data_IF_886695917546
#
_entry.id   IF_886695917546
#
_cell.length_a   1.000
_cell.length_b   1.000
_cell.length_c   1.000
_cell.angle_alpha   90.00
_cell.angle_beta   90.00
_cell.angle_gamma   90.00
#
_symmetry.space_group_name_H-M   'P 1'
#
loop_
_entity.id
_entity.type
_entity.pdbx_description
1 polymer ?
#
# COMPACT_ATOMS: atom_id res chain seq x y z
N UNK A 1 13.23 12.34 18.97
CA UNK A 1 13.14 10.75 18.73
C UNK A 1 12.24 9.99 19.42
N UNK A 2 11.18 9.54 18.77
CA UNK A 2 10.19 8.93 19.52
C UNK A 2 11.01 7.45 19.31
N UNK A 3 11.28 6.54 21.19
CA UNK A 3 11.90 5.48 21.09
C UNK A 3 11.05 4.21 21.34
N UNK A 4 11.59 3.12 20.77
CA UNK A 4 10.77 1.96 20.64
C UNK A 4 10.52 1.22 21.94
N UNK A 5 11.61 1.74 23.09
CA UNK A 5 10.93 1.41 24.42
C UNK A 5 10.55 2.32 25.23
N UNK A 6 9.97 3.09 24.56
CA UNK A 6 8.94 4.33 25.97
C UNK A 6 8.05 3.24 26.60
N UNK A 7 7.83 3.40 27.53
CA UNK A 7 6.98 3.58 28.46
C UNK A 7 6.10 4.19 28.05
N UNK A 8 4.57 4.01 27.39
CA UNK A 8 3.59 5.16 26.96
C UNK A 8 2.05 5.21 28.45
N UNK A 9 2.32 6.20 29.02
CA UNK A 9 0.89 6.43 30.03
C UNK A 9 -0.36 6.71 29.44
N UNK A 10 -0.26 7.66 28.07
CA UNK A 10 -1.30 8.15 27.69
C UNK A 10 -1.73 7.67 26.37
N UNK A 11 -2.82 6.91 25.92
CA UNK A 11 -3.34 6.50 24.62
C UNK A 11 -4.45 7.21 24.19
N UNK A 12 -4.20 7.69 22.77
CA UNK A 12 -4.96 8.96 22.31
C UNK A 12 -5.79 7.75 20.65
N UNK A 13 -6.83 7.52 21.30
CA UNK A 13 -7.57 6.94 19.90
C UNK A 13 -8.17 8.04 19.17
N UNK A 14 -7.85 7.77 18.02
CA UNK A 14 -8.32 9.01 16.95
C UNK A 14 -9.15 8.13 15.74
N UNK A 15 -10.09 8.57 15.94
CA UNK A 15 -11.47 7.61 14.23
C UNK A 15 -11.90 9.67 13.86
N UNK A 16 -10.99 8.85 12.70
CA UNK A 16 -10.81 9.95 11.40
C UNK A 16 -11.82 10.14 9.96
N UNK A 17 -12.77 10.75 9.68
CA UNK A 17 -13.70 11.08 8.99
C UNK A 17 -13.78 12.04 7.92
N UNK A 18 -14.00 12.68 6.73
CA UNK A 18 -13.82 13.66 6.15
C UNK A 18 -13.67 15.21 6.56
N UNK A 19 -14.69 15.51 7.07
CA UNK A 19 -14.83 16.94 8.04
C UNK A 19 -14.39 16.99 9.38
N UNK A 20 -14.51 15.92 10.40
CA UNK A 20 -14.49 15.93 11.35
C UNK A 20 -13.52 14.34 11.79
N UNK A 21 -13.12 14.70 13.07
CA UNK A 21 -12.42 13.59 13.88
C UNK A 21 -12.91 13.56 15.16
N UNK A 22 -13.18 12.21 15.87
CA UNK A 22 -13.43 12.22 17.14
C UNK A 22 -11.61 11.40 17.93
N UNK A 23 -11.71 12.25 19.09
CA UNK A 23 -10.41 12.04 19.50
C UNK A 23 -10.61 11.46 20.88
N UNK A 24 -10.53 9.81 21.34
CA UNK A 24 -10.66 9.79 23.02
C UNK A 24 -8.97 9.34 23.63
N UNK A 25 -9.14 9.99 25.04
CA UNK A 25 -7.85 9.73 26.12
C UNK A 25 -7.96 8.78 27.02
N UNK A 26 -7.42 7.58 27.03
CA UNK A 26 -7.71 6.93 27.97
C UNK A 26 -5.44 6.75 29.08
N UNK A 27 -6.02 6.68 30.27
CA UNK A 27 -4.46 6.17 30.89
C UNK A 27 -4.27 4.92 30.96
N UNK A 28 -2.60 4.63 31.12
CA UNK A 28 -2.14 3.33 31.37
C UNK A 28 -3.17 1.99 32.23
N UNK A 29 -4.36 2.39 32.93
CA UNK A 29 -4.95 1.73 33.35
C UNK A 29 -6.15 1.41 32.77
N UNK A 30 -6.51 1.73 31.73
CA UNK A 30 -8.06 2.43 30.83
C UNK A 30 -8.73 3.26 31.32
N UNK A 31 -8.66 3.91 32.09
CA UNK A 31 -9.75 5.06 32.46
C UNK A 31 -9.91 5.79 31.83
N UNK A 32 -10.96 5.90 31.09
CA UNK A 32 -11.38 7.03 30.28
C UNK A 32 -10.97 9.10 30.45
N UNK A 33 -10.09 9.65 30.13
CA UNK A 33 -9.68 10.73 30.52
C UNK A 33 -10.42 12.02 30.12
N UNK A 34 -11.36 11.30 29.14
CA UNK A 34 -11.71 12.73 28.22
C UNK A 34 -12.18 11.89 26.24
N UNK A 35 -12.97 13.28 25.34
CA UNK A 35 -13.81 12.56 24.85
C UNK A 35 -13.84 14.02 23.73
N UNK A 36 -13.53 14.18 22.97
CA UNK A 36 -13.50 15.43 22.41
C UNK A 36 -14.08 15.10 20.51
N UNK A 37 -14.61 15.95 19.85
CA UNK A 37 -14.87 16.31 18.54
C UNK A 37 -14.07 17.41 18.12
N UNK A 38 -12.92 17.02 16.82
CA UNK A 38 -12.28 18.54 16.26
C UNK A 38 -12.98 17.98 14.92
N UNK A 39 -13.06 19.31 14.48
CA UNK A 39 -13.04 19.55 12.48
C UNK A 39 -11.52 18.98 12.08
N UNK A 40 -11.57 18.12 10.95
CA UNK A 40 -10.59 17.82 10.16
C UNK A 40 -9.76 18.69 9.37
N UNK A 41 -9.32 19.81 9.77
CA UNK A 41 -8.43 21.00 9.63
C UNK A 41 -7.22 21.71 10.05
N UNK A 42 -6.19 21.90 9.63
CA UNK A 42 -5.62 22.93 10.01
C UNK A 42 -5.80 23.49 11.23
N UNK A 43 -6.34 24.07 11.64
CA UNK A 43 -7.10 25.50 12.34
C UNK A 43 -7.19 24.85 13.70
N UNK A 44 -7.76 23.67 13.82
CA UNK A 44 -8.26 22.76 15.09
C UNK A 44 -7.56 21.63 15.25
N UNK A 45 -6.30 21.45 14.36
CA UNK A 45 -5.01 20.46 14.76
C UNK A 45 -4.51 20.98 16.53
N UNK A 46 -4.25 22.42 16.47
CA UNK A 46 -3.35 23.12 17.75
C UNK A 46 -4.26 22.40 18.90
N UNK A 47 -5.52 23.12 18.84
CA UNK A 47 -6.22 22.92 19.60
C UNK A 47 -6.80 21.34 20.24
N UNK A 48 -6.73 20.55 19.53
CA UNK A 48 -6.66 19.02 19.34
C UNK A 48 -5.55 18.49 20.84
N UNK A 49 -4.00 19.00 20.34
CA UNK A 49 -3.32 18.86 20.91
C UNK A 49 -3.27 19.73 22.63
N UNK A 50 -2.99 20.84 22.65
CA UNK A 50 -3.67 21.46 23.59
C UNK A 50 -4.49 20.89 24.59
N UNK A 51 -5.59 20.57 23.83
CA UNK A 51 -6.80 19.27 24.80
C UNK A 51 -6.05 18.46 25.07
N UNK A 52 -5.41 17.45 24.58
CA UNK A 52 -4.64 16.43 24.92
C UNK A 52 -3.44 16.72 25.77
N UNK A 53 -2.59 17.55 25.92
CA UNK A 53 -1.77 18.52 26.54
C UNK A 53 -2.46 18.63 28.23
N UNK A 54 -3.34 19.07 28.12
CA UNK A 54 -4.65 19.39 29.21
C UNK A 54 -4.73 18.61 29.90
N UNK A 55 -5.08 17.25 29.03
CA UNK A 55 -5.99 15.91 29.69
C UNK A 55 -4.71 14.87 30.40
N UNK A 56 -3.28 14.98 29.83
CA UNK A 56 -2.54 14.60 30.04
C UNK A 56 -1.22 15.55 30.59
N UNK A 57 -1.70 16.32 31.49
CA UNK A 57 -0.80 17.19 32.15
C UNK A 57 0.87 17.46 31.79
N UNK A 58 0.99 17.29 30.50
CA UNK A 58 1.54 17.73 29.53
C UNK A 58 2.55 16.88 29.17
N UNK A 59 2.16 15.76 29.82
CA UNK A 59 3.02 14.28 29.47
C UNK A 59 3.86 14.32 28.50
N UNK A 60 4.95 13.71 28.39
CA UNK A 60 5.83 13.04 26.92
C UNK A 60 5.05 11.92 26.50
N UNK A 61 4.62 10.93 27.07
CA UNK A 61 4.76 9.78 27.40
C UNK A 61 3.11 9.68 26.67
N UNK A 62 2.57 10.39 25.56
CA UNK A 62 1.43 9.73 24.96
C UNK A 62 1.79 9.42 23.74
N UNK A 63 0.89 8.35 23.11
CA UNK A 63 0.82 7.47 22.19
C UNK A 63 -0.29 7.46 21.18
N UNK A 64 -0.21 8.41 19.90
CA UNK A 64 -1.37 8.41 19.40
C UNK A 64 -1.77 7.21 18.26
N UNK A 65 -2.78 7.28 18.53
CA UNK A 65 -3.39 5.78 17.29
C UNK A 65 -4.29 5.82 16.80
N UNK A 66 -3.98 6.03 15.16
CA UNK A 66 -5.11 6.34 13.97
C UNK A 66 -5.72 5.24 13.48
N UNK A 67 -6.79 5.08 12.69
CA UNK A 67 -7.13 4.58 11.89
C UNK A 67 -6.52 4.80 10.39
N UNK A 68 -6.06 4.15 9.51
CA UNK A 68 -5.94 4.43 8.41
C UNK A 68 -7.43 4.41 7.43
N UNK A 69 -7.88 6.03 7.32
CA UNK A 69 -9.08 6.32 6.49
C UNK A 69 -8.71 6.61 5.12
N UNK A 70 -7.67 6.26 4.30
CA UNK A 70 -6.99 7.11 3.35
C UNK A 70 -6.60 8.39 3.34
N UNK A 71 -6.99 8.77 2.45
CA UNK A 71 -7.18 10.54 2.01
C UNK A 71 -7.28 11.62 3.13
N UNK A 72 -8.73 10.80 3.87
CA UNK A 72 -8.86 11.40 5.40
C UNK A 72 -8.39 11.78 6.18
N UNK A 73 -7.18 10.95 6.58
CA UNK A 73 -6.58 10.83 7.86
C UNK A 73 -4.93 11.18 7.21
N UNK A 74 -4.50 11.59 5.98
CA UNK A 74 -3.17 11.83 5.90
C UNK A 74 -2.97 13.80 6.89
N UNK A 75 -4.11 14.33 6.51
CA UNK A 75 -3.58 15.85 6.96
C UNK A 75 -3.14 15.45 8.64
N UNK A 76 -4.05 15.23 9.42
CA UNK A 76 -3.81 15.37 10.80
C UNK A 76 -2.53 13.87 11.28
N UNK A 77 -2.45 12.89 10.18
CA UNK A 77 -1.37 12.07 10.18
C UNK A 77 0.37 13.25 9.78
N UNK A 78 0.22 13.90 9.36
CA UNK A 78 1.61 14.80 8.91
C UNK A 78 1.73 15.89 9.96
N UNK A 79 0.63 16.36 10.34
CA UNK A 79 0.61 17.28 11.10
C UNK A 79 1.34 16.45 12.26
N UNK A 80 0.29 15.58 13.22
CA UNK A 80 0.88 15.19 14.27
C UNK A 80 2.47 14.62 14.62
N UNK A 81 3.28 14.50 12.87
CA UNK A 81 4.56 13.69 12.62
C UNK A 81 5.52 15.23 12.87
N UNK A 82 4.90 16.47 12.45
CA UNK A 82 5.50 17.26 12.16
C UNK A 82 5.74 17.76 13.50
N UNK A 83 4.99 17.63 14.79
CA UNK A 83 4.92 17.80 16.42
C UNK A 83 5.79 17.08 16.92
N UNK A 84 6.29 15.79 16.33
CA UNK A 84 7.45 14.61 16.43
C UNK A 84 6.39 13.75 17.88
N UNK A 85 5.24 13.71 17.22
CA UNK A 85 4.01 12.70 18.13
C UNK A 85 4.72 11.72 17.66
N UNK A 86 4.29 10.40 18.64
CA UNK A 86 4.52 9.38 18.08
C UNK A 86 3.35 8.79 18.59
N UNK A 87 3.52 8.52 16.99
CA UNK A 87 1.89 7.92 15.89
C UNK A 87 1.97 6.84 15.78
N UNK A 88 1.21 5.62 15.79
CA UNK A 88 0.45 4.62 15.23
C UNK A 88 -0.16 4.43 14.48
N UNK A 89 -0.51 4.71 13.11
CA UNK A 89 -1.37 4.26 12.08
C UNK A 89 -1.51 2.73 12.04
N UNK A 90 -2.45 2.30 12.03
CA UNK A 90 -3.04 0.91 11.58
C UNK A 90 -4.19 0.33 10.92
N UNK A 91 -4.41 -0.13 10.34
CA UNK A 91 -5.68 -0.97 9.80
C UNK A 91 -7.04 -0.90 10.20
N UNK A 92 -7.94 -0.61 9.88
CA UNK A 92 -9.24 -0.90 10.57
C UNK A 92 -9.47 -2.09 10.70
N UNK A 93 -9.15 -2.86 10.05
CA UNK A 93 -9.59 -4.41 10.02
C UNK A 93 -8.60 -4.99 11.34
N UNK A 94 -7.46 -4.48 11.37
CA UNK A 94 -6.34 -5.11 12.63
C UNK A 94 -7.34 -4.24 13.63
N UNK A 95 -7.67 -3.36 14.17
CA UNK A 95 -8.13 -2.66 15.06
C UNK A 95 -9.42 -3.26 15.62
N UNK A 96 -10.45 -3.53 14.66
CA UNK A 96 -11.41 -4.23 14.91
C UNK A 96 -11.77 -5.51 15.01
N UNK A 97 -10.29 -6.41 14.03
CA UNK A 97 -10.37 -8.01 15.28
C UNK A 97 -9.99 -7.91 16.55
N UNK A 98 -9.03 -6.75 17.09
CA UNK A 98 -8.22 -7.19 18.18
C UNK A 98 -9.85 -6.27 19.55
N UNK A 99 -10.78 -5.41 19.07
CA UNK A 99 -11.65 -5.09 19.71
C UNK A 99 -12.95 -5.81 19.87
N UNK A 100 -12.79 -6.92 19.60
CA UNK A 100 -13.82 -7.98 19.87
C UNK A 100 -15.08 -7.99 19.01
N UNK A 101 -16.43 -8.15 19.61
CA UNK A 101 -17.20 -8.23 19.28
C UNK A 101 -18.16 -6.57 19.84
N UNK A 102 -18.55 -5.52 18.82
CA UNK A 102 -19.09 -4.47 19.52
C UNK A 102 -20.64 -4.46 19.63
N UNK A 103 -21.16 -3.85 20.92
CA UNK A 103 -22.77 -3.70 21.06
C UNK A 103 -23.16 -2.76 19.98
N UNK A 104 -22.41 -1.20 20.31
CA UNK A 104 -22.29 -0.66 19.74
C UNK A 104 -21.91 0.02 19.24
N UNK A 105 -22.10 0.71 17.58
CA UNK A 105 -21.43 1.88 17.04
C UNK A 105 -21.30 3.05 16.91
N UNK A 106 -20.42 4.13 17.33
CA UNK A 106 -20.25 5.32 17.10
C UNK A 106 -19.25 6.37 17.18
N UNK A 107 -18.70 7.09 16.89
CA UNK A 107 -17.75 7.43 16.77
C UNK A 107 -16.77 7.92 18.08
N UNK A 108 -17.35 7.88 19.18
CA UNK A 108 -17.09 8.07 20.60
C UNK A 108 -16.75 6.98 20.55
N UNK A 109 -17.48 5.64 20.99
CA UNK A 109 -16.89 4.40 21.04
C UNK A 109 -15.51 3.97 19.95
N UNK A 110 -16.16 4.34 18.92
CA UNK A 110 -15.02 3.71 17.99
C UNK A 110 -13.49 4.34 18.25
N UNK A 111 -13.64 5.84 19.01
CA UNK A 111 -12.01 6.38 18.99
C UNK A 111 -11.82 5.94 20.50
N UNK A 112 -12.65 5.27 21.24
CA UNK A 112 -12.20 5.39 22.59
C UNK A 112 -11.72 3.37 22.29
N UNK A 113 -12.20 2.84 21.55
CA UNK A 113 -11.99 1.10 21.04
C UNK A 113 -10.41 1.45 20.36
N UNK A 114 -10.05 2.66 19.77
CA UNK A 114 -8.87 2.82 19.38
C UNK A 114 -7.72 2.71 20.29
N UNK A 115 -8.18 3.90 21.37
CA UNK A 115 -6.90 3.72 21.94
C UNK A 115 -6.74 2.80 23.26
N UNK A 116 -7.93 1.81 23.19
CA UNK A 116 -7.82 0.42 23.64
C UNK A 116 -6.66 -0.34 23.36
N UNK A 117 -6.63 -0.41 22.01
CA UNK A 117 -6.17 -1.84 21.00
C UNK A 117 -4.92 -1.00 21.22
N UNK A 118 -4.50 0.52 21.16
CA UNK A 118 -3.33 0.88 21.42
C UNK A 118 -2.73 0.53 23.05
N UNK A 119 -3.64 1.12 24.19
CA UNK A 119 -3.45 0.29 25.22
C UNK A 119 -3.09 -1.07 25.50
N UNK A 120 -3.59 -2.13 25.01
CA UNK A 120 -3.62 -3.59 24.91
C UNK A 120 -2.57 -4.13 24.24
N UNK A 121 -1.76 -3.12 23.22
CA UNK A 121 -0.50 -3.86 22.52
C UNK A 121 0.53 -2.79 22.87
N UNK A 122 0.46 -2.32 23.59
CA UNK A 122 1.30 -1.26 24.20
C UNK A 122 2.91 -1.97 24.17
N UNK A 123 3.11 -3.56 24.36
CA UNK A 123 4.27 -3.63 24.46
C UNK A 123 4.66 -4.13 22.97
N UNK A 124 4.11 -3.86 22.05
CA UNK A 124 4.34 -4.22 20.26
C UNK A 124 4.23 -2.97 19.09
N UNK A 125 4.16 -2.06 20.50
CA UNK A 125 4.17 -0.88 19.45
C UNK A 125 4.68 -0.24 18.03
N UNK A 126 3.74 -0.44 17.10
CA UNK A 126 4.46 0.20 15.39
C UNK A 126 4.29 1.24 15.45
N UNK A 127 5.49 2.09 15.56
CA UNK A 127 5.63 3.53 15.26
C UNK A 127 5.52 3.65 13.92
N UNK A 128 4.73 4.63 13.62
CA UNK A 128 4.75 5.12 11.51
C UNK A 128 5.57 5.54 11.61
N UNK A 129 6.34 5.37 10.43
CA UNK A 129 7.56 5.93 10.05
C UNK A 129 7.05 7.21 9.20
N UNK A 130 8.39 8.26 9.38
CA UNK A 130 7.67 9.65 8.99
C UNK A 130 7.58 9.71 7.59
N UNK A 131 6.56 10.09 6.93
CA UNK A 131 6.39 10.96 5.98
C UNK A 131 6.86 11.34 4.83
N UNK A 132 7.00 10.79 3.92
CA UNK A 132 7.96 11.19 2.46
C UNK A 132 7.11 11.97 1.74
N UNK A 133 7.50 13.58 1.24
CA UNK A 133 6.61 14.32 0.49
C UNK A 133 6.09 13.71 -1.06
N UNK A 134 8.05 13.42 -1.46
CA UNK A 134 8.11 12.46 -2.56
C UNK A 134 7.27 11.59 -2.80
N UNK A 135 7.33 10.43 -1.89
CA UNK A 135 6.64 9.44 -2.20
C UNK A 135 5.40 9.48 -2.30
N UNK A 136 4.76 10.30 -1.34
CA UNK A 136 3.69 10.36 -1.00
C UNK A 136 2.96 11.44 -2.66
N UNK A 137 3.47 12.47 -3.34
CA UNK A 137 3.62 12.72 -4.57
C UNK A 137 3.40 11.60 -5.52
N UNK A 138 4.34 10.85 -5.84
CA UNK A 138 4.48 9.75 -6.27
C UNK A 138 3.18 8.77 -6.43
N UNK A 139 2.84 8.45 -5.12
CA UNK A 139 1.75 7.51 -4.52
C UNK A 139 0.32 8.35 -5.66
N UNK A 140 0.26 9.75 -5.39
CA UNK A 140 -0.73 10.57 -5.71
C UNK A 140 -1.21 10.41 -6.98
N UNK A 141 0.08 10.41 -8.01
CA UNK A 141 0.76 11.04 -9.56
C UNK A 141 0.13 9.23 -10.09
N UNK A 142 0.64 8.10 -9.26
CA UNK A 142 0.06 6.73 -9.77
C UNK A 142 -1.27 6.50 -9.61
N UNK A 143 -1.76 6.77 -8.63
CA UNK A 143 -3.17 6.85 -8.44
C UNK A 143 -4.23 7.83 -9.12
N UNK A 144 -3.48 8.76 -9.71
CA UNK A 144 -4.31 9.70 -10.64
C UNK A 144 -3.80 9.10 -12.71
N UNK A 145 -2.72 8.47 -12.89
CA UNK A 145 -2.94 7.90 -13.58
C UNK A 145 -3.53 6.72 -13.74
N UNK A 146 -4.07 5.45 -12.73
CA UNK A 146 -4.83 4.44 -12.81
C UNK A 146 -6.09 5.01 -13.29
N UNK A 147 -6.60 6.27 -12.46
CA UNK A 147 -8.17 6.29 -12.80
C UNK A 147 -8.47 7.21 -14.13
N UNK A 148 -7.11 7.58 -14.77
CA UNK A 148 -7.00 8.19 -16.36
C UNK A 148 -6.91 7.23 -17.10
N UNK A 149 -6.26 6.33 -17.03
CA UNK A 149 -6.00 4.70 -17.42
C UNK A 149 -7.43 4.24 -17.67
N UNK A 150 -8.02 4.31 -16.39
CA UNK A 150 -9.47 3.13 -16.13
C UNK A 150 -10.67 4.05 -16.87
N UNK A 151 -10.85 5.35 -17.07
CA UNK A 151 -11.07 6.28 -17.87
C UNK A 151 -11.22 6.15 -19.40
N UNK A 152 -10.16 6.13 -19.68
CA UNK A 152 -9.36 6.17 -20.69
C UNK A 152 -10.39 4.57 -21.13
N UNK A 153 -10.18 3.17 -20.76
CA UNK A 153 -10.48 1.71 -20.80
C UNK A 153 -11.96 1.90 -21.13
N UNK A 154 -12.71 2.68 -20.15
CA UNK A 154 -13.74 2.55 -20.35
C UNK A 154 -14.89 3.14 -21.52
N UNK A 155 -14.15 4.15 -22.21
CA UNK A 155 -14.95 4.71 -23.30
C UNK A 155 -14.08 4.13 -24.44
N UNK A 156 -12.67 3.02 -24.80
CA UNK A 156 -12.21 2.51 -26.11
C UNK A 156 -12.91 1.41 -26.00
N UNK A 157 -13.05 0.64 -24.89
CA UNK A 157 -13.49 -1.11 -24.90
C UNK A 157 -14.92 -0.31 -25.73
N UNK A 158 -15.87 -0.52 -24.87
CA UNK A 158 -17.08 -0.31 -26.36
C UNK A 158 -17.24 0.30 -27.69
N UNK A 159 -16.54 0.87 -27.49
CA UNK A 159 -15.73 1.32 -29.58
C UNK A 159 -15.11 0.52 -29.92
N UNK A 160 -14.42 -0.26 -29.35
CA UNK A 160 -13.57 -1.58 -30.02
C UNK A 160 -14.65 -2.59 -30.56
N UNK A 161 -15.79 -3.18 -29.52
CA UNK A 161 -16.83 -3.73 -29.51
C UNK A 161 -17.84 -3.24 -30.77
N UNK A 162 -18.42 -2.29 -30.58
CA UNK A 162 -19.33 -1.45 -31.97
C UNK A 162 -18.68 -1.70 -32.63
N UNK A 163 -16.73 -1.21 -33.13
CA UNK A 163 -16.80 -1.62 -34.44
C UNK A 163 -16.73 -2.44 -35.04
N UNK A 164 -16.49 -3.82 -34.12
CA UNK A 164 -16.67 -5.18 -34.64
C UNK A 164 -18.55 -5.32 -34.91
N UNK A 165 -19.13 -5.81 -34.18
CA UNK A 165 -20.03 -5.88 -34.33
C UNK A 165 -21.40 -5.15 -34.26
N UNK A 166 -21.25 -3.60 -34.38
CA UNK A 166 -21.93 -2.65 -35.13
C UNK A 166 -22.11 -2.27 -35.82
N UNK A 167 -23.58 -1.44 -36.56
CA UNK A 167 -23.28 -0.84 -37.73
C UNK A 167 -22.73 0.37 -38.18
N UNK A 168 -21.94 0.66 -39.22
CA UNK A 168 -21.28 1.72 -39.13
C UNK A 168 -21.40 3.36 -39.19
N UNK A 169 -22.59 3.19 -39.46
CA UNK A 169 -23.04 4.36 -39.11
C UNK A 169 -23.04 5.01 -37.18
N UNK A 170 -23.72 3.60 -36.71
CA UNK A 170 -23.19 4.16 -35.28
C UNK A 170 -21.55 4.37 -34.98
N UNK A 171 -20.93 3.50 -35.02
CA UNK A 171 -19.47 3.46 -35.04
C UNK A 171 -18.76 4.60 -35.32
N UNK A 172 -19.57 5.19 -36.89
CA UNK A 172 -19.10 6.59 -37.08
C UNK A 172 -19.21 7.70 -35.90
N UNK A 173 -20.29 7.91 -35.47
CA UNK A 173 -21.23 8.53 -35.21
C UNK A 173 -20.36 8.79 -33.60
N UNK A 174 -20.33 7.62 -32.46
CA UNK A 174 -20.24 7.25 -31.11
C UNK A 174 -18.20 7.70 -31.18
N UNK A 175 -17.43 7.04 -32.49
CA UNK A 175 -16.28 7.53 -32.47
C UNK A 175 -15.72 9.22 -32.36
N UNK A 176 -16.67 9.72 -33.13
CA UNK A 176 -16.47 11.40 -33.81
C UNK A 176 -17.14 11.70 -32.04
N UNK A 177 -17.88 11.53 -31.52
CA UNK A 177 -18.45 11.77 -30.33
C UNK A 177 -17.32 12.12 -29.26
N UNK A 178 -16.49 10.49 -29.66
CA UNK A 178 -15.81 10.62 -27.92
C UNK A 178 -14.45 10.85 -28.09
N UNK A 179 -14.19 11.19 -29.72
CA UNK A 179 -12.67 12.08 -30.16
C UNK A 179 -12.03 12.83 -29.04
N UNK A 180 -12.56 14.04 -28.95
CA UNK A 180 -12.32 14.90 -28.09
C UNK A 180 -11.67 14.54 -26.72
N UNK A 181 -12.63 13.70 -25.86
CA UNK A 181 -12.37 12.78 -24.38
C UNK A 181 -11.31 11.66 -24.40
N UNK A 182 -11.28 11.06 -25.73
CA UNK A 182 -9.95 9.82 -25.46
C UNK A 182 -8.89 10.80 -25.88
N UNK A 183 -8.55 11.78 -27.23
CA UNK A 183 -7.98 12.84 -27.14
C UNK A 183 -7.21 13.33 -25.76
N UNK A 184 -8.03 14.44 -25.26
CA UNK A 184 -8.09 14.73 -24.25
C UNK A 184 -7.26 13.71 -22.28
N UNK A 185 -7.91 12.31 -22.67
CA UNK A 185 -7.36 11.69 -22.00
C UNK A 185 -5.75 11.26 -22.11
N UNK A 186 -5.76 11.06 -23.19
CA UNK A 186 -4.28 10.77 -23.84
C UNK A 186 -3.44 11.52 -23.62
N UNK A 187 -3.63 12.77 -23.30
CA UNK A 187 -3.00 14.07 -23.19
C UNK A 187 -2.61 14.15 -21.76
N UNK A 188 -3.28 13.81 -21.01
CA UNK A 188 -3.33 13.72 -19.36
C UNK A 188 -2.79 12.53 -19.28
N UNK A 189 -2.74 11.66 -19.51
CA UNK A 189 -2.00 10.35 -19.17
C UNK A 189 -0.61 10.68 -19.51
N UNK A 190 -0.41 10.62 -20.62
CA UNK A 190 1.14 11.77 -21.20
C UNK A 190 2.12 12.42 -20.10
N UNK A 191 1.45 13.90 -19.44
CA UNK A 191 1.39 14.43 -18.98
C UNK A 191 1.80 14.03 -17.08
N UNK A 192 1.08 13.20 -17.06
CA UNK A 192 0.75 12.42 -15.68
C UNK A 192 2.71 11.57 -15.28
N UNK A 193 2.63 10.56 -17.05
CA UNK A 193 3.79 10.25 -17.03
C UNK A 193 5.22 11.06 -16.98
N UNK A 194 5.09 12.14 -17.61
CA UNK A 194 6.32 13.11 -18.03
C UNK A 194 6.59 13.30 -16.18
N UNK A 195 5.48 13.79 -15.21
CA UNK A 195 5.81 14.09 -13.93
C UNK A 195 6.09 13.39 -13.04
N UNK A 196 5.53 11.84 -13.25
CA UNK A 196 6.37 10.54 -12.69
C UNK A 196 7.92 10.66 -13.17
N UNK A 197 7.87 10.60 -14.15
CA UNK A 197 9.66 11.06 -14.54
C UNK A 197 10.51 11.57 -14.41
N UNK A 198 9.98 12.74 -14.35
CA UNK A 198 10.59 14.17 -13.49
C UNK A 198 11.11 13.94 -12.05
N UNK A 199 9.92 13.60 -11.47
CA UNK A 199 9.75 13.48 -10.03
C UNK A 199 10.83 12.28 -9.36
N UNK A 200 10.72 11.06 -10.59
CA UNK A 200 12.21 10.00 -10.27
C UNK A 200 13.35 10.75 -10.32
N UNK A 201 13.58 11.44 -11.34
CA UNK A 201 15.12 11.93 -11.83
C UNK A 201 15.52 12.86 -10.78
N UNK A 202 14.79 13.60 -10.10
CA UNK A 202 15.00 14.65 -8.73
C UNK A 202 15.69 13.63 -7.78
N UNK A 203 15.39 12.22 -7.88
CA UNK A 203 15.79 11.65 -6.60
C UNK A 203 16.92 10.48 -7.22
N UNK A 204 18.29 10.96 -7.02
CA UNK A 204 19.67 10.05 -7.23
C UNK A 204 19.26 8.46 -7.03
N UNK A 205 18.84 8.05 -5.40
CA UNK A 205 18.34 7.03 -5.32
C UNK A 205 17.44 5.62 -5.71
N UNK A 206 16.11 6.96 -6.45
CA UNK A 206 14.94 6.32 -7.08
C UNK A 206 15.74 5.75 -8.30
N UNK A 207 16.01 6.57 -8.93
CA UNK A 207 16.38 6.59 -10.47
C UNK A 207 17.79 4.99 -10.31
N UNK A 208 18.93 4.76 -9.47
CA UNK A 208 19.62 3.72 -9.25
C UNK A 208 18.38 2.60 -8.71
N UNK A 209 17.45 2.42 -8.10
CA UNK A 209 16.82 1.67 -8.02
C UNK A 209 15.71 1.07 -9.12
N UNK A 210 15.22 1.97 -9.50
CA UNK A 210 14.51 2.23 -11.00
C UNK A 210 15.03 1.54 -11.71
N UNK A 211 16.40 1.88 -12.51
CA UNK A 211 17.36 1.18 -12.90
C UNK A 211 17.43 -0.28 -12.85
N UNK A 212 18.22 -0.57 -11.47
CA UNK A 212 18.49 -1.73 -10.94
C UNK A 212 16.89 -2.80 -10.89
N UNK A 213 15.73 -2.50 -10.78
CA UNK A 213 15.12 -3.16 -10.40
C UNK A 213 13.99 -3.54 -12.42
N UNK A 214 14.20 -2.49 -12.91
CA UNK A 214 13.89 -2.46 -14.60
C UNK A 214 14.92 -3.56 -14.88
N UNK A 215 16.01 -3.81 -14.74
CA UNK A 215 16.84 -4.77 -15.36
C UNK A 215 16.55 -6.34 -15.42
N UNK A 216 15.54 -6.68 -14.41
CA UNK A 216 14.83 -7.83 -14.28
C UNK A 216 13.74 -7.94 -15.03
N UNK A 217 13.99 -8.86 -16.21
CA UNK A 217 13.36 -8.92 -17.81
C UNK A 217 11.53 -9.19 -17.32
N UNK A 218 10.78 -8.60 -17.30
CA UNK A 218 9.47 -8.55 -17.49
C UNK A 218 8.85 -7.82 -16.09
N UNK A 219 9.67 -6.76 -15.21
CA UNK A 219 9.22 -5.75 -14.41
C UNK A 219 9.50 -4.76 -15.47
N UNK A 220 8.14 -3.82 -15.02
CA UNK A 220 8.07 -2.69 -16.17
C UNK A 220 8.54 -0.96 -15.29
N UNK A 221 8.67 -0.20 -15.35
CA UNK A 221 8.76 0.93 -14.53
C UNK A 221 7.79 1.28 -13.80
N UNK A 222 6.27 0.64 -14.51
CA UNK A 222 5.10 1.46 -13.67
C UNK A 222 4.98 0.37 -12.98
N UNK A 223 5.83 -0.65 -12.67
CA UNK A 223 5.54 -1.44 -11.58
C UNK A 223 6.52 -1.32 -10.32
N UNK A 224 7.90 -0.74 -10.81
CA UNK A 224 8.82 -0.32 -9.95
C UNK A 224 8.31 0.72 -9.66
N UNK A 225 7.77 2.01 -9.74
CA UNK A 225 7.20 3.24 -9.45
C UNK A 225 6.59 2.86 -7.84
N UNK A 226 5.43 1.52 -8.06
CA UNK A 226 4.20 1.37 -7.05
C UNK A 226 5.21 0.26 -6.10
N UNK A 227 6.30 -0.46 -6.26
CA UNK A 227 7.24 -1.16 -5.65
C UNK A 227 7.88 0.24 -4.68
N UNK A 228 8.52 1.73 -5.55
CA UNK A 228 9.23 2.82 -3.88
C UNK A 228 8.02 3.10 -3.78
N UNK A 229 6.90 3.64 -3.47
CA UNK A 229 5.94 3.63 -2.81
C UNK A 229 5.22 3.05 -1.91
N UNK A 230 5.54 1.41 -2.04
CA UNK A 230 4.38 0.51 -0.68
C UNK A 230 6.25 0.13 -0.17
N UNK A 231 7.35 -0.16 -0.75
CA UNK A 231 8.38 -0.47 -0.18
C UNK A 231 9.30 0.80 0.53
N UNK A 232 8.85 2.50 0.83
CA UNK A 232 9.05 3.13 0.81
C UNK A 232 10.85 3.34 0.55
N UNK A 233 10.82 2.93 -0.45
CA UNK A 233 12.41 3.28 -1.76
C UNK A 233 12.84 1.88 -1.24
N UNK A 234 12.57 0.87 -1.14
CA UNK A 234 13.25 -0.37 -0.54
C UNK A 234 13.76 -0.49 0.72
N UNK A 235 13.35 0.64 1.94
CA UNK A 235 13.80 0.18 3.03
C UNK A 235 14.05 -0.78 3.41
N UNK A 236 14.87 -0.99 4.77
CA UNK A 236 15.65 -1.83 5.22
C UNK A 236 14.43 -3.28 5.77
N UNK A 237 13.62 -2.52 6.70
CA UNK A 237 12.25 -2.86 7.51
C UNK A 237 11.22 -3.60 6.45
N UNK A 238 11.60 -3.18 5.11
CA UNK A 238 10.73 -4.20 3.77
C UNK A 238 11.62 -5.12 3.04
N UNK A 239 11.17 -6.49 3.46
CA UNK A 239 11.92 -7.57 2.96
C UNK A 239 10.88 -7.51 1.43
N UNK A 240 11.18 -8.51 0.87
CA UNK A 240 10.56 -9.37 -0.33
C UNK A 240 9.63 -9.97 -0.07
N UNK A 241 9.41 -10.63 0.98
CA UNK A 241 7.97 -11.68 1.78
C UNK A 241 7.45 -10.52 2.23
N UNK A 242 8.03 -9.61 2.81
CA UNK A 242 6.77 -8.37 3.64
C UNK A 242 5.75 -8.14 2.30
N UNK A 243 6.54 -7.57 1.12
CA UNK A 243 6.12 -6.85 -0.08
C UNK A 243 5.19 -8.16 -0.59
N UNK A 244 5.58 -9.19 -0.71
CA UNK A 244 4.61 -10.57 -1.10
C UNK A 244 3.68 -10.31 -0.60
N UNK A 245 3.52 -10.44 0.93
CA UNK A 245 2.15 -10.68 1.89
C UNK A 245 1.53 -9.38 1.62
N UNK A 246 2.11 -7.99 1.28
CA UNK A 246 1.16 -7.08 1.00
C UNK A 246 0.56 -7.07 -0.22
N UNK A 247 1.37 -7.75 -1.83
CA UNK A 247 0.86 -8.12 -2.69
C UNK A 247 -0.44 -9.14 -3.18
N UNK A 248 -0.33 -9.88 -1.64
CA UNK A 248 -1.32 -11.29 -1.74
C UNK A 248 -0.58 -12.10 -2.62
N UNK A 249 0.79 -12.04 -2.50
CA UNK A 249 1.15 -13.23 -3.50
C UNK A 249 1.83 -14.62 -2.37
N UNK A 250 1.78 -14.33 -1.51
CA UNK A 250 2.10 -14.96 -0.73
C UNK A 250 0.98 -16.70 0.12
N UNK A 251 1.11 -17.51 -0.11
CA UNK A 251 0.18 -18.53 0.30
C UNK A 251 0.65 -18.72 1.75
N UNK A 252 -0.88 -18.68 2.52
CA UNK A 252 -0.86 -19.04 3.74
C UNK A 252 -1.45 -20.14 4.03
N UNK A 253 -1.54 -20.81 4.71
CA UNK A 253 -1.45 -22.29 5.12
C UNK A 253 -3.50 -22.13 6.01
N UNK A 254 -4.05 -23.08 5.57
CA UNK A 254 -5.49 -22.71 6.41
C UNK A 254 -5.33 -24.33 6.89
N UNK A 255 -5.06 -24.18 8.08
CA UNK A 255 -5.29 -25.76 8.41
C UNK A 255 -5.30 -25.43 10.13
N UNK A 256 -6.61 -26.13 10.48
CA UNK A 256 -7.23 -26.29 12.32
C UNK A 256 -7.48 -27.82 12.50
N UNK A 257 -6.77 -28.14 13.36
CA UNK A 257 -6.65 -29.28 14.16
C UNK A 257 -5.98 -30.34 13.31
N UNK A 258 -7.15 -31.53 13.47
CA UNK A 258 -7.30 -32.71 12.23
C UNK A 258 -7.83 -32.66 11.49
N UNK A 259 -9.40 -31.46 11.32
CA UNK A 259 -10.90 -32.14 10.87
C UNK A 259 -10.48 -30.93 9.16
N UNK A 260 -9.55 -29.94 9.90
CA UNK A 260 -9.70 -28.75 8.67
C UNK A 260 -8.45 -28.77 8.10
N UNK A 261 -8.69 -29.22 6.68
CA UNK A 261 -6.61 -28.74 5.89
C UNK A 261 -7.81 -28.12 4.48
N UNK A 262 -7.73 -27.02 4.73
CA UNK A 262 -8.41 -26.16 3.18
C UNK A 262 -7.46 -25.83 2.36
N UNK A 263 -6.35 -26.48 3.09
CA UNK A 263 -4.66 -26.53 1.64
C UNK A 263 -4.12 -24.60 2.22
N UNK A 264 -3.56 -24.24 1.11
CA UNK A 264 -2.75 -22.86 0.85
C UNK A 264 -3.64 -22.51 0.28
N UNK A 265 -4.15 -20.74 0.56
CA UNK A 265 -4.85 -19.59 0.24
C UNK A 265 -4.45 -18.46 0.09
N UNK A 266 -4.49 -17.91 -1.14
CA UNK A 266 -3.81 -15.84 -0.51
C UNK A 266 -5.04 -15.23 0.18
N UNK A 267 -4.43 -14.39 1.33
CA UNK A 267 -4.91 -13.57 1.88
C UNK A 267 -6.10 -13.06 0.94
N UNK A 268 -7.08 -12.62 1.35
CA UNK A 268 -8.37 -11.92 0.87
C UNK A 268 -8.11 -10.40 0.62
N UNK A 269 -7.34 -10.08 1.74
CA UNK A 269 -6.70 -8.40 2.37
C UNK A 269 -5.68 -8.02 1.32
N UNK A 270 -5.29 -8.55 0.08
CA UNK A 270 -4.34 -8.39 -0.84
C UNK A 270 -4.29 -7.07 -1.35
N UNK A 271 -3.58 -6.45 -2.00
CA UNK A 271 -3.74 -5.15 -2.65
C UNK A 271 -3.77 -6.05 -4.12
N UNK A 272 -5.16 -6.21 -4.39
CA UNK A 272 -5.53 -6.48 -6.19
C UNK A 272 -5.10 -5.90 -7.31
N UNK A 273 -4.63 -4.44 -7.14
CA UNK A 273 -4.47 -3.81 -8.10
C UNK A 273 -2.58 -4.16 -8.45
N UNK A 274 -2.28 -4.56 -7.66
CA UNK A 274 -0.60 -4.48 -7.91
C UNK A 274 -0.23 -5.94 -7.78
N UNK A 275 -1.09 -7.23 -6.88
CA UNK A 275 -1.48 -8.27 -7.66
C UNK A 275 -1.82 -8.81 -9.03
N UNK A 276 -2.54 -7.33 -9.77
CA UNK A 276 -2.71 -7.54 -11.13
C UNK A 276 -1.21 -7.01 -11.94
N UNK A 277 -0.90 -5.80 -11.84
CA UNK A 277 0.23 -5.71 -12.26
C UNK A 277 1.94 -6.39 -12.36
N UNK A 278 1.76 -7.27 -11.40
CA UNK A 278 2.80 -8.17 -10.76
C UNK A 278 2.23 -9.78 -11.98
N UNK A 279 0.73 -9.94 -12.09
CA UNK A 279 0.62 -10.97 -13.20
C UNK A 279 0.85 -10.52 -14.53
N UNK A 280 1.01 -8.76 -14.75
CA UNK A 280 1.13 -8.52 -16.28
C UNK A 280 2.61 -8.85 -16.34
N UNK A 281 3.39 -8.89 -15.52
CA UNK A 281 5.14 -8.98 -15.43
C UNK A 281 5.49 -10.19 -15.35
N UNK A 282 4.50 -11.58 -15.33
CA UNK A 282 5.15 -12.64 -14.76
C UNK A 282 4.60 -13.17 -16.30
N UNK A 283 3.51 -12.85 -16.93
CA UNK A 283 2.93 -12.59 -18.36
C UNK A 283 4.48 -12.24 -19.70
N UNK A 284 4.90 -10.83 -19.33
CA UNK A 284 6.37 -10.74 -19.66
C UNK A 284 7.27 -11.48 -19.87
N UNK A 285 7.44 -11.67 -18.28
CA UNK A 285 8.44 -12.56 -18.00
C UNK A 285 8.93 -13.83 -18.51
N UNK A 286 7.65 -14.52 -18.54
CA UNK A 286 7.79 -15.81 -19.28
C UNK A 286 8.33 -15.72 -20.50
N UNK A 287 7.83 -15.09 -21.64
CA UNK A 287 8.51 -14.62 -22.62
C UNK A 287 9.89 -14.26 -22.94
N UNK A 288 10.07 -12.90 -22.23
CA UNK A 288 11.42 -12.82 -22.28
C UNK A 288 12.60 -12.85 -21.64
N UNK A 289 11.91 -13.73 -20.75
CA UNK A 289 13.21 -14.06 -19.24
C UNK A 289 13.44 -15.65 -19.27
N UNK A 290 14.71 -16.07 -20.01
CA UNK A 290 14.49 -17.41 -20.12
C UNK A 290 14.93 -18.29 -18.79
N UNK A 291 15.49 -17.52 -17.72
CA UNK A 291 14.87 -18.10 -16.74
C UNK A 291 14.16 -18.66 -16.06
N UNK A 292 13.31 -17.52 -16.16
CA UNK A 292 11.78 -17.59 -15.50
C UNK A 292 11.09 -18.32 -16.40
N UNK A 293 11.40 -18.48 -18.25
CA UNK A 293 10.42 -19.48 -18.82
C UNK A 293 11.15 -21.08 -17.92
N UNK A 294 12.26 -21.08 -17.57
CA UNK A 294 12.60 -22.52 -17.23
C UNK A 294 11.75 -22.99 -15.97
N UNK A 295 11.89 -22.13 -14.89
CA UNK A 295 11.12 -21.72 -13.53
C UNK A 295 9.78 -22.02 -13.64
N UNK A 296 9.23 -21.35 -14.87
CA UNK A 296 7.42 -22.03 -14.81
C UNK A 296 7.47 -23.43 -15.42
N UNK A 297 7.98 -23.51 -16.59
CA UNK A 297 8.10 -24.79 -17.12
C UNK A 297 7.91 -26.00 -16.03
N UNK A 298 9.14 -25.51 -15.30
CA UNK A 298 9.60 -26.56 -14.30
C UNK A 298 8.44 -26.87 -12.84
N UNK A 299 7.56 -25.90 -12.73
CA UNK A 299 6.33 -25.56 -11.96
C UNK A 299 5.33 -26.30 -12.31
N UNK A 300 5.27 -26.27 -13.58
CA UNK A 300 4.16 -26.91 -14.39
C UNK A 300 4.67 -28.45 -14.63
N UNK A 301 5.17 -29.32 -14.73
CA UNK A 301 6.02 -30.50 -14.77
C UNK A 301 5.87 -30.82 -13.19
N UNK A 302 5.90 -30.08 -11.78
CA UNK A 302 6.05 -30.47 -10.70
C UNK A 302 4.01 -30.92 -10.45
N UNK A 303 3.55 -31.16 -11.63
CA UNK A 303 1.97 -30.65 -11.38
C UNK A 303 1.37 -29.58 -11.00
N UNK A 304 1.86 -28.62 -10.83
CA UNK A 304 1.00 -27.15 -10.22
C UNK A 304 0.08 -26.57 -11.12
N UNK A 305 -1.03 -26.19 -10.80
CA UNK A 305 -2.09 -25.62 -11.92
C UNK A 305 -1.43 -24.68 -12.53
N UNK A 306 -1.86 -24.05 -13.48
CA UNK A 306 -0.83 -22.96 -14.21
C UNK A 306 -0.91 -21.74 -13.36
N UNK A 307 -2.49 -20.82 -12.30
CA UNK A 307 -2.57 -20.32 -11.40
C UNK A 307 -1.33 -20.12 -10.52
N UNK A 308 -1.30 -21.71 -9.80
CA UNK A 308 -0.30 -21.67 -9.41
C UNK A 308 1.12 -21.57 -9.42
N UNK A 309 1.58 -21.88 -10.51
CA UNK A 309 2.73 -21.67 -11.11
C UNK A 309 3.07 -20.34 -11.09
N UNK A 310 2.21 -19.17 -12.18
CA UNK A 310 2.17 -18.37 -11.97
C UNK A 310 2.82 -17.30 -10.91
N UNK A 311 1.99 -18.03 -10.12
CA UNK A 311 2.13 -17.06 -8.28
C UNK A 311 3.24 -17.37 -7.81
N UNK A 312 4.06 -18.62 -7.97
CA UNK A 312 5.14 -18.98 -7.34
C UNK A 312 6.09 -18.14 -8.20
N UNK A 313 5.94 -17.67 -9.86
CA UNK A 313 6.98 -16.75 -10.75
C UNK A 313 6.90 -15.20 -10.06
N UNK A 314 5.38 -15.01 -9.89
CA UNK A 314 5.09 -13.85 -9.07
C UNK A 314 6.20 -13.38 -7.77
N UNK A 315 6.04 -14.22 -7.16
CA UNK A 315 7.36 -14.78 -5.95
C UNK A 315 8.53 -14.41 -5.91
N UNK A 316 9.39 -15.03 -7.51
CA UNK A 316 10.64 -15.42 -7.93
C UNK A 316 10.67 -13.91 -7.87
N UNK A 317 9.64 -13.01 -8.93
CA UNK A 317 9.85 -12.03 -9.64
C UNK A 317 10.23 -10.67 -8.79
N UNK A 318 9.46 -10.78 -7.20
CA UNK A 318 9.82 -10.44 -6.21
C UNK A 318 11.18 -10.02 -5.74
N UNK A 319 11.49 -11.75 -5.53
CA UNK A 319 12.72 -11.88 -4.70
C UNK A 319 13.53 -11.07 -5.37
N UNK A 320 13.93 -10.79 -6.86
CA UNK A 320 14.82 -11.00 -7.81
C UNK A 320 15.07 -9.35 -7.80
N UNK A 321 14.18 -9.08 -7.86
CA UNK A 321 13.89 -7.38 -7.53
C UNK A 321 14.82 -6.73 -6.34
N UNK A 322 14.19 -7.14 -5.29
CA UNK A 322 14.59 -6.94 -4.44
C UNK A 322 16.13 -7.02 -4.03
N UNK A 323 16.59 -8.52 -4.63
CA UNK A 323 18.35 -8.98 -4.69
C UNK A 323 18.99 -7.83 -5.57
N UNK A 324 18.43 -7.63 -6.95
CA UNK A 324 19.05 -6.33 -7.27
C UNK A 324 19.24 -5.29 -7.07
N UNK A 325 18.21 -5.14 -6.38
CA UNK A 325 18.42 -3.33 -6.14
C UNK A 325 19.26 -3.44 -4.27
N UNK A 326 19.11 -4.41 -3.76
CA UNK A 326 20.20 -4.80 -2.43
C UNK A 326 21.66 -5.02 -2.54
N UNK A 327 21.74 -5.92 -3.93
CA UNK A 327 23.06 -6.00 -3.92
C UNK A 327 23.58 -4.81 -5.20
N UNK A 328 23.09 -3.62 -5.48
CA UNK A 328 22.89 -2.81 -6.24
C UNK A 328 23.93 -3.51 -7.69
N UNK A 329 23.39 -4.47 -8.24
CA UNK A 329 23.88 -5.08 -9.39
C UNK A 329 23.06 -5.49 -10.06
N UNK A 330 22.77 -5.26 -11.53
CA UNK A 330 21.85 -5.56 -12.27
C UNK A 330 21.44 -6.93 -12.56
N UNK A 331 20.74 -7.57 -12.67
CA UNK A 331 20.03 -8.80 -12.98
C UNK A 331 20.91 -9.44 -14.48
N UNK A 332 21.90 -10.64 -14.14
CA UNK A 332 22.24 -11.02 -14.90
C UNK A 332 21.39 -12.60 -15.41
N UNK A 333 21.29 -12.78 -16.46
CA UNK A 333 20.56 -13.78 -17.01
C UNK A 333 21.73 -15.36 -16.90
N UNK A 334 22.89 -14.79 -16.71
CA UNK A 334 23.96 -15.86 -16.70
C UNK A 334 23.96 -16.16 -15.48
N UNK A 335 23.69 -15.37 -14.16
CA UNK A 335 24.25 -15.53 -13.18
C UNK A 335 23.93 -16.93 -12.27
N UNK A 336 24.92 -17.72 -12.18
CA UNK A 336 25.04 -18.88 -11.38
C UNK A 336 25.26 -18.71 -10.07
N UNK A 337 24.26 -19.30 -8.89
CA UNK A 337 24.77 -19.78 -7.66
C UNK A 337 25.39 -20.18 -6.94
N UNK A 338 26.65 -19.19 -6.84
CA UNK A 338 27.92 -20.51 -6.56
C UNK A 338 27.25 -21.44 -5.24
N UNK A 339 27.15 -22.70 -5.61
CA UNK A 339 26.62 -23.11 -4.15
C UNK A 339 27.66 -23.22 -3.43
N UNK A 340 27.98 -22.87 -2.03
CA UNK A 340 28.73 -23.08 -1.21
C UNK A 340 28.93 -24.61 -0.96
N UNK A 341 29.67 -25.37 -1.70
CA UNK A 341 30.04 -26.61 -1.31
C UNK A 341 30.64 -26.70 0.34
#
# INVERSE_FOLDING_TARGET
>A
MCNLSKNYLFFVGIDNSKKKFDAGVLDDNGKKLGHKKFINGNDSFLDFLEWVCELTSGSSEVLFIMEHTGIYSRLLWFFLQDQDCCLWVESGFVINRASGIKKTKNDKVDSFSIAEFGLSKRYKVKLTPKYDENLTLLHDLLSNRKRVSDQLKAIETPLKEIKMYGNAKSNKILHDLNKLAITGLKATLKEIENAIDNLIKENETWVENVNLATSVKGIGKLVVCWMLVYTRNFSEDMTARKFAALAGITPFEHTSGTSINKGTHNSHFSHKFLKGLLHLSVMSAIQHNPNIKIYYKRKKEEGKKGFVAMNNVKNKLVQLVFAVVRSKQKYDVNFKHKLVA
#
